data_IF_896271449223
#
_entry.id   IF_896271449223
#
_cell.length_a   1.000
_cell.length_b   1.000
_cell.length_c   1.000
_cell.angle_alpha   90.00
_cell.angle_beta   90.00
_cell.angle_gamma   90.00
#
_symmetry.space_group_name_H-M   'P 1'
#
loop_
_entity.id
_entity.type
_entity.pdbx_description
1 polymer ?
#
# COMPACT_ATOMS: atom_id res chain seq x y z
N UNK A 1 -10.34 -43.29 10.96
CA UNK A 1 -9.76 -41.94 10.57
C UNK A 1 -8.22 -41.95 10.51
N UNK A 2 -7.50 -42.01 9.79
CA UNK A 2 -5.98 -41.84 10.04
C UNK A 2 -5.45 -40.76 10.65
N UNK A 3 -4.84 -41.24 12.04
CA UNK A 3 -3.77 -40.20 12.61
C UNK A 3 -2.93 -39.74 11.86
N UNK A 4 -3.55 -38.53 11.29
CA UNK A 4 -2.67 -37.53 11.10
C UNK A 4 -2.24 -36.99 11.93
N UNK A 5 -0.76 -36.91 11.91
CA UNK A 5 0.16 -36.63 13.06
C UNK A 5 0.25 -35.25 13.27
N UNK A 6 -0.44 -34.66 14.63
CA UNK A 6 -0.64 -33.26 14.08
C UNK A 6 0.97 -32.34 14.37
N UNK A 7 1.20 -31.47 13.59
CA UNK A 7 2.39 -30.75 13.02
C UNK A 7 3.04 -30.48 15.25
N UNK A 8 4.13 -30.94 15.10
CA UNK A 8 5.08 -30.65 16.38
C UNK A 8 5.29 -29.26 15.95
N UNK A 9 5.32 -28.21 17.26
CA UNK A 9 5.98 -26.79 17.51
C UNK A 9 7.47 -27.29 18.07
N UNK A 10 8.25 -26.71 17.09
CA UNK A 10 9.32 -26.56 17.95
C UNK A 10 9.22 -25.27 18.83
N UNK A 11 9.69 -25.09 19.89
CA UNK A 11 9.85 -24.16 20.80
C UNK A 11 11.02 -23.86 20.89
N UNK A 12 11.88 -22.96 20.90
CA UNK A 12 13.64 -22.67 21.05
C UNK A 12 13.62 -21.52 22.26
N UNK A 13 13.81 -22.12 23.80
CA UNK A 13 13.94 -21.80 24.80
C UNK A 13 15.61 -21.25 25.10
N UNK A 14 15.60 -20.47 25.61
CA UNK A 14 17.21 -19.94 26.09
C UNK A 14 18.36 -21.07 25.57
N UNK A 15 18.19 -22.05 25.94
CA UNK A 15 19.52 -22.94 25.61
C UNK A 15 18.78 -24.43 24.81
N UNK A 16 17.85 -24.60 25.10
CA UNK A 16 17.03 -26.24 24.37
C UNK A 16 15.67 -26.20 23.02
N UNK A 17 16.48 -26.75 22.48
CA UNK A 17 14.92 -26.94 21.35
C UNK A 17 14.01 -28.17 22.34
N UNK A 18 13.07 -27.60 22.47
CA UNK A 18 11.96 -28.36 22.90
C UNK A 18 10.83 -28.86 21.78
N UNK A 19 9.94 -29.94 21.33
CA UNK A 19 9.57 -30.02 20.44
C UNK A 19 8.11 -30.26 21.24
N UNK A 20 7.26 -29.50 21.08
CA UNK A 20 5.63 -29.37 21.58
C UNK A 20 4.75 -30.17 21.15
N UNK A 21 4.49 -31.70 21.13
CA UNK A 21 3.68 -32.27 19.81
C UNK A 21 1.97 -31.75 20.99
N UNK A 22 1.14 -31.09 19.99
CA UNK A 22 0.32 -30.64 20.53
C UNK A 22 -0.99 -31.61 20.51
N UNK A 23 -1.63 -31.69 21.86
CA UNK A 23 -2.94 -32.69 21.84
C UNK A 23 -4.14 -31.56 21.50
N UNK A 24 -4.14 -30.47 21.37
CA UNK A 24 -4.96 -29.81 20.61
C UNK A 24 -4.92 -29.44 18.71
N UNK A 25 -6.25 -29.61 18.19
CA UNK A 25 -6.73 -29.79 16.81
C UNK A 25 -6.24 -28.02 16.48
N UNK A 26 -5.39 -27.77 15.44
CA UNK A 26 -4.81 -26.73 15.21
C UNK A 26 -5.54 -26.32 13.87
N UNK A 27 -5.90 -27.00 12.70
CA UNK A 27 -6.90 -27.36 11.74
C UNK A 27 -6.09 -27.27 10.51
N UNK A 28 -6.54 -27.31 9.47
CA UNK A 28 -5.77 -27.91 8.00
C UNK A 28 -4.50 -27.17 8.00
N UNK A 29 -4.27 -25.90 8.24
CA UNK A 29 -3.65 -24.68 7.59
C UNK A 29 -2.54 -23.95 8.79
N UNK A 30 -1.79 -25.15 9.75
CA UNK A 30 -1.14 -24.35 10.69
C UNK A 30 0.06 -23.52 10.27
N UNK A 31 0.00 -22.49 11.06
CA UNK A 31 1.50 -22.04 10.36
C UNK A 31 2.45 -21.69 11.17
N UNK A 32 3.54 -21.96 11.71
CA UNK A 32 4.03 -21.28 13.20
C UNK A 32 5.12 -20.12 12.53
N UNK A 33 5.37 -19.11 13.57
CA UNK A 33 6.36 -17.92 13.64
C UNK A 33 7.64 -18.46 13.53
N UNK A 34 8.43 -17.95 12.12
CA UNK A 34 9.60 -18.32 12.15
C UNK A 34 10.67 -18.11 13.63
N UNK A 35 11.47 -18.94 13.55
CA UNK A 35 12.66 -19.07 14.47
C UNK A 35 13.64 -18.12 13.54
N UNK A 36 14.82 -17.55 14.26
CA UNK A 36 15.78 -16.86 13.58
C UNK A 36 16.29 -18.12 12.89
N UNK A 37 16.46 -19.61 13.01
CA UNK A 37 17.20 -20.00 12.19
C UNK A 37 16.72 -20.21 10.38
N UNK A 38 15.47 -20.36 10.74
CA UNK A 38 15.11 -20.05 9.41
C UNK A 38 14.87 -18.99 8.36
N UNK A 39 15.95 -17.63 8.91
CA UNK A 39 15.97 -16.85 8.63
C UNK A 39 17.02 -16.52 7.25
N UNK A 40 17.99 -17.70 7.33
CA UNK A 40 18.53 -17.89 6.30
C UNK A 40 18.28 -19.02 5.19
N UNK A 41 16.98 -19.47 5.63
CA UNK A 41 16.59 -20.06 4.58
C UNK A 41 15.79 -19.86 3.22
N UNK A 42 17.12 -20.24 2.15
CA UNK A 42 16.40 -19.84 0.63
C UNK A 42 15.00 -19.82 -0.14
N UNK A 43 13.97 -20.05 0.84
CA UNK A 43 12.42 -20.19 0.54
C UNK A 43 12.25 -19.47 1.46
N UNK A 44 12.84 -18.65 2.44
CA UNK A 44 11.91 -17.82 4.00
C UNK A 44 10.94 -17.09 3.45
N UNK A 45 10.82 -15.89 2.56
CA UNK A 45 10.12 -15.06 1.98
C UNK A 45 8.82 -16.21 1.62
N UNK A 46 9.06 -16.72 0.98
CA UNK A 46 8.09 -17.94 0.03
C UNK A 46 7.19 -18.52 1.29
N UNK A 47 7.80 -19.00 2.37
CA UNK A 47 7.29 -20.20 3.18
C UNK A 47 6.59 -19.31 4.34
N UNK A 48 6.72 -17.74 4.74
CA UNK A 48 6.98 -17.18 5.92
C UNK A 48 6.17 -15.92 5.87
N UNK A 49 6.52 -15.23 4.52
CA UNK A 49 5.86 -13.85 4.44
C UNK A 49 5.32 -13.77 3.07
N UNK A 50 5.01 -14.72 2.32
CA UNK A 50 4.60 -14.47 1.08
C UNK A 50 3.60 -15.46 0.62
N UNK A 51 3.34 -16.58 1.70
CA UNK A 51 2.81 -17.82 1.47
C UNK A 51 1.07 -17.10 1.96
N UNK A 52 0.34 -17.44 0.67
CA UNK A 52 -1.22 -17.21 0.95
C UNK A 52 -1.08 -15.44 0.44
N UNK A 53 -0.27 -15.12 -0.36
CA UNK A 53 -0.51 -13.40 -0.52
C UNK A 53 0.32 -13.78 -2.42
N UNK A 54 0.75 -15.04 -2.67
CA UNK A 54 1.14 -14.66 -3.93
C UNK A 54 0.09 -15.14 -5.22
N UNK A 55 -0.12 -14.53 -6.46
CA UNK A 55 -0.90 -14.61 -7.46
C UNK A 55 -0.35 -16.54 -7.81
N UNK A 56 -1.60 -16.94 -8.10
CA UNK A 56 -1.08 -17.97 -8.61
C UNK A 56 -0.28 -18.55 -9.84
N UNK A 57 -0.31 -17.45 -10.65
CA UNK A 57 1.01 -17.26 -12.22
C UNK A 57 1.13 -15.38 -11.91
N UNK A 58 2.34 -15.55 -12.29
CA UNK A 58 2.71 -13.95 -12.25
C UNK A 58 2.25 -13.39 -13.96
N UNK A 59 1.65 -12.17 -13.81
CA UNK A 59 0.69 -11.58 -14.59
C UNK A 59 1.52 -10.67 -15.32
N UNK A 60 2.48 -9.83 -14.71
CA UNK A 60 3.36 -8.59 -15.64
C UNK A 60 4.22 -8.70 -16.13
N UNK A 61 3.77 -8.35 -17.71
CA UNK A 61 4.60 -8.62 -18.98
C UNK A 61 5.22 -7.05 -18.97
N UNK A 62 6.13 -7.22 -19.81
CA UNK A 62 6.47 -5.77 -20.31
C UNK A 62 5.85 -4.70 -20.84
N UNK A 63 4.68 -5.29 -21.94
CA UNK A 63 3.64 -4.19 -22.36
C UNK A 63 2.30 -4.35 -21.62
N UNK A 64 2.43 -4.98 -20.74
CA UNK A 64 1.55 -4.19 -19.16
C UNK A 64 1.86 -2.55 -19.46
N UNK A 65 0.56 -2.23 -18.87
CA UNK A 65 0.79 -0.81 -18.70
C UNK A 65 0.58 -0.41 -16.64
N UNK A 66 1.63 0.23 -16.20
CA UNK A 66 1.43 0.42 -15.14
C UNK A 66 1.24 1.29 -13.90
N UNK A 67 0.35 1.87 -13.02
CA UNK A 67 0.96 2.66 -12.22
C UNK A 67 0.90 2.82 -11.40
N UNK A 68 1.76 3.01 -10.02
CA UNK A 68 2.00 3.48 -9.01
C UNK A 68 1.48 4.35 -7.72
N UNK A 69 0.54 4.40 -7.34
CA UNK A 69 0.25 5.37 -6.20
C UNK A 69 0.79 5.26 -4.93
N UNK A 70 0.76 6.30 -4.19
CA UNK A 70 1.25 6.20 -2.47
C UNK A 70 2.21 6.90 -2.35
N UNK A 71 2.73 6.34 -0.90
CA UNK A 71 4.06 7.17 -0.63
C UNK A 71 5.45 6.98 -1.97
N UNK A 72 6.39 7.55 -0.63
CA UNK A 72 7.66 7.58 -1.48
C UNK A 72 8.40 6.24 -2.27
N UNK A 73 7.58 4.94 -1.47
CA UNK A 73 7.61 3.86 -1.39
C UNK A 73 6.98 3.54 -2.88
N UNK A 74 6.54 4.34 -3.38
CA UNK A 74 5.38 3.83 -4.82
C UNK A 74 6.47 4.40 -5.81
N UNK A 75 7.33 5.53 -5.60
CA UNK A 75 8.48 5.82 -6.47
C UNK A 75 9.37 5.36 -6.74
N UNK A 76 10.09 4.47 -5.57
CA UNK A 76 10.89 3.39 -5.57
C UNK A 76 10.44 2.28 -6.67
N UNK A 77 9.04 1.61 -6.17
CA UNK A 77 8.05 1.02 -7.24
C UNK A 77 8.75 1.27 -8.56
N UNK A 78 7.96 2.37 -8.61
CA UNK A 78 8.39 2.72 -10.34
C UNK A 78 9.34 3.03 -10.80
N UNK A 79 10.61 3.86 -10.18
CA UNK A 79 11.65 3.59 -10.80
C UNK A 79 12.37 2.48 -10.92
N UNK A 80 12.12 1.22 -9.90
CA UNK A 80 13.01 0.13 -10.68
C UNK A 80 12.64 -0.83 -11.02
N UNK A 81 10.58 -0.58 -11.87
CA UNK A 81 10.31 -1.30 -12.73
C UNK A 81 10.44 -0.60 -14.04
N UNK A 82 10.77 0.55 -13.94
CA UNK A 82 11.53 1.38 -15.24
C UNK A 82 12.84 1.27 -15.82
N UNK A 83 13.33 1.15 -14.64
CA UNK A 83 14.82 0.50 -14.92
C UNK A 83 14.87 -0.57 -15.37
N UNK A 84 14.22 -1.47 -15.18
CA UNK A 84 13.92 -3.18 -16.05
C UNK A 84 13.06 -3.27 -16.91
N UNK A 85 12.42 -2.22 -17.59
CA UNK A 85 12.39 -1.36 -18.85
C UNK A 85 10.49 -2.21 -19.38
N UNK A 86 9.64 -2.21 -17.84
CA UNK A 86 8.53 -2.33 -17.80
C UNK A 86 7.61 -1.07 -17.98
N UNK A 87 6.69 -1.33 -18.72
CA UNK A 87 5.72 -0.20 -19.34
C UNK A 87 5.19 0.30 -17.74
N UNK A 88 5.75 1.87 -16.93
CA UNK A 88 4.90 2.13 -16.07
C UNK A 88 4.70 4.09 -17.32
N UNK A 89 3.92 3.70 -16.11
CA UNK A 89 3.21 5.32 -16.15
C UNK A 89 4.11 6.53 -15.30
N UNK A 90 5.30 6.41 -15.81
CA UNK A 90 6.02 7.44 -14.70
C UNK A 90 6.45 8.74 -15.73
N UNK A 91 6.45 9.96 -15.47
CA UNK A 91 6.63 11.45 -16.05
C UNK A 91 6.01 11.39 -17.04
N UNK A 92 5.35 10.64 -18.17
CA UNK A 92 4.93 10.68 -19.70
C UNK A 92 3.69 11.05 -19.53
N UNK A 93 3.00 11.60 -18.57
CA UNK A 93 1.44 12.09 -18.37
C UNK A 93 1.51 13.08 -18.82
N UNK A 94 1.26 13.58 -20.07
CA UNK A 94 0.87 14.97 -20.60
C UNK A 94 1.25 15.69 -19.76
N UNK A 95 1.31 16.95 -20.18
CA UNK A 95 1.09 18.39 -19.94
C UNK A 95 0.27 19.00 -18.44
N UNK A 96 -0.68 18.19 -18.97
CA UNK A 96 -2.49 18.50 -19.00
C UNK A 96 -2.80 17.45 -18.06
N UNK A 97 -2.16 16.04 -17.78
CA UNK A 97 -2.93 15.33 -16.88
C UNK A 97 -2.99 14.99 -15.57
N UNK A 98 -2.98 14.76 -14.68
CA UNK A 98 -2.81 15.16 -13.39
C UNK A 98 -3.56 14.13 -12.44
N UNK A 99 -1.94 13.15 -12.63
CA UNK A 99 -2.56 11.91 -11.48
C UNK A 99 -1.23 12.36 -10.52
N UNK A 100 -1.65 13.00 -9.64
CA UNK A 100 -0.87 12.71 -8.33
C UNK A 100 -0.56 11.44 -7.68
N UNK A 101 0.87 11.08 -8.26
CA UNK A 101 0.99 9.52 -7.58
C UNK A 101 1.56 9.28 -6.16
N UNK A 102 2.57 9.97 -5.88
CA UNK A 102 3.27 9.86 -5.02
C UNK A 102 3.44 11.50 -3.92
N UNK A 103 3.61 11.08 -2.76
CA UNK A 103 4.01 11.73 -1.78
C UNK A 103 2.93 11.60 -0.52
N UNK A 104 3.55 12.78 0.75
CA UNK A 104 2.70 12.15 1.06
C UNK A 104 0.88 12.55 1.26
N UNK A 105 0.65 13.17 0.82
CA UNK A 105 -1.28 13.19 0.31
C UNK A 105 -1.35 12.18 -0.13
N UNK A 106 -1.16 11.59 -0.95
CA UNK A 106 -1.48 10.08 -1.55
C UNK A 106 -0.73 9.26 -0.93
N UNK A 107 -0.77 9.22 0.41
CA UNK A 107 -0.31 7.80 1.10
C UNK A 107 -1.55 7.59 1.71
N UNK A 108 -2.43 7.95 1.42
CA UNK A 108 -4.65 7.57 2.38
C UNK A 108 -5.04 7.44 1.26
N UNK A 109 -6.32 6.50 2.08
CA UNK A 109 -7.13 5.93 1.57
C UNK A 109 -7.92 7.09 0.48
N UNK A 110 -7.91 8.29 1.30
CA UNK A 110 -9.22 9.32 0.86
C UNK A 110 -8.95 10.04 0.28
N UNK A 111 -7.84 10.32 -0.81
CA UNK A 111 -7.08 10.91 -1.43
C UNK A 111 -6.86 10.22 -2.75
N UNK A 112 -6.65 8.92 -2.54
CA UNK A 112 -6.23 7.95 -3.70
C UNK A 112 -7.86 7.81 -4.52
N UNK A 113 -8.94 7.62 -3.76
CA UNK A 113 -10.39 7.11 -4.12
C UNK A 113 -10.89 8.59 -4.06
N UNK A 114 -10.80 9.67 -4.04
CA UNK A 114 -11.08 11.59 -4.23
C UNK A 114 -10.67 11.07 -6.14
N UNK A 115 -9.25 10.95 -6.22
CA UNK A 115 -8.80 11.10 -7.21
C UNK A 115 -9.38 10.13 -8.58
N UNK A 116 -9.58 8.60 -8.08
CA UNK A 116 -10.21 7.87 -8.39
C UNK A 116 -12.19 8.34 -9.20
N UNK A 117 -12.60 8.61 -8.28
CA UNK A 117 -13.89 9.51 -8.41
C UNK A 117 -13.94 10.30 -9.43
N UNK A 118 -13.40 11.93 -9.28
CA UNK A 118 -12.90 12.67 -9.64
C UNK A 118 -12.75 12.40 -11.47
N UNK A 119 -11.68 11.28 -11.52
CA UNK A 119 -11.30 11.31 -12.81
C UNK A 119 -12.75 10.26 -13.59
N UNK A 120 -13.10 9.21 -13.24
CA UNK A 120 -13.95 8.43 -13.53
C UNK A 120 -15.54 8.85 -13.46
N UNK A 121 -16.23 9.52 -12.59
CA UNK A 121 -17.20 9.59 -12.44
C UNK A 121 -17.67 11.27 -12.24
N UNK A 122 -16.76 12.07 -12.56
CA UNK A 122 -16.92 13.52 -12.46
C UNK A 122 -17.47 14.04 -11.31
N UNK A 123 -17.10 13.82 -10.09
CA UNK A 123 -17.21 14.22 -9.07
C UNK A 123 -16.65 15.67 -8.78
N UNK A 124 -17.03 16.59 -8.39
CA UNK A 124 -16.57 17.77 -7.49
C UNK A 124 -15.93 17.37 -6.53
N UNK A 125 -14.56 18.11 -6.67
CA UNK A 125 -13.65 17.96 -5.91
C UNK A 125 -13.87 19.34 -5.44
N UNK A 126 -13.49 19.57 -3.67
CA UNK A 126 -13.20 21.15 -3.47
C UNK A 126 -12.69 22.05 -3.95
N UNK A 127 -12.76 23.34 -3.98
CA UNK A 127 -11.39 24.01 -4.41
C UNK A 127 -10.98 24.17 -3.23
N UNK A 128 -9.32 23.96 -2.82
CA UNK A 128 -8.44 23.93 -2.29
C UNK A 128 -7.59 23.05 -1.22
N UNK A 129 -8.43 21.52 -1.63
CA UNK A 129 -7.99 20.02 -0.60
C UNK A 129 -6.79 20.16 -1.45
N UNK A 130 -6.55 20.16 -2.99
CA UNK A 130 -5.37 19.88 -3.67
C UNK A 130 -3.99 20.85 -3.56
N UNK A 131 -3.16 20.87 -2.42
CA UNK A 131 -2.34 21.75 -2.53
C UNK A 131 -0.99 20.68 -3.33
N UNK A 132 -0.71 21.82 -4.02
CA UNK A 132 0.81 20.90 -4.61
C UNK A 132 1.80 21.68 -3.86
N UNK A 133 1.82 23.19 -3.29
CA UNK A 133 2.68 23.57 -2.57
C UNK A 133 1.73 24.68 -1.50
N UNK A 134 2.11 25.68 -0.61
CA UNK A 134 1.78 26.32 0.16
C UNK A 134 0.90 27.70 -0.76
N UNK A 135 1.50 27.82 -1.82
CA UNK A 135 0.66 29.13 -3.06
C UNK A 135 0.48 28.56 -4.04
N UNK A 136 0.11 27.23 -4.31
CA UNK A 136 -0.40 26.71 -5.65
C UNK A 136 -1.28 25.35 -5.41
N UNK A 137 -2.30 25.46 -5.88
CA UNK A 137 -3.29 24.43 -5.55
C UNK A 137 -3.12 23.55 -7.37
N UNK A 138 -3.66 22.54 -6.93
CA UNK A 138 -3.50 21.94 -8.25
C UNK A 138 -4.87 22.30 -9.13
N UNK A 139 -4.60 22.60 -10.71
CA UNK A 139 -6.09 22.41 -11.53
C UNK A 139 -7.10 21.23 -11.59
N UNK A 140 -8.10 21.34 -11.46
CA UNK A 140 -9.01 20.34 -11.45
C UNK A 140 -9.57 20.89 -12.47
N UNK A 141 -9.51 20.99 -13.87
CA UNK A 141 -10.43 21.57 -14.67
C UNK A 141 -11.07 20.40 -15.57
N UNK A 142 -12.05 20.59 -16.51
CA UNK A 142 -12.55 19.13 -17.14
C UNK A 142 -11.28 18.75 -17.96
N UNK A 143 -10.75 19.64 -18.53
CA UNK A 143 -9.64 19.42 -19.77
C UNK A 143 -8.72 18.41 -18.85
N UNK A 144 -7.96 18.83 -17.84
CA UNK A 144 -7.55 17.72 -16.62
C UNK A 144 -8.17 16.63 -16.58
N UNK A 145 -9.34 16.82 -16.52
CA UNK A 145 -10.44 15.46 -15.73
C UNK A 145 -10.09 14.39 -17.02
N UNK A 146 -10.37 15.35 -18.34
CA UNK A 146 -10.73 14.37 -19.46
C UNK A 146 -8.90 13.44 -19.78
N UNK A 147 -8.25 14.44 -19.69
CA UNK A 147 -7.07 13.89 -20.30
C UNK A 147 -6.06 12.61 -19.25
N UNK A 148 -6.45 12.61 -17.66
CA UNK A 148 -6.00 11.75 -16.49
C UNK A 148 -6.86 10.71 -16.90
N UNK A 149 -8.22 10.76 -17.55
CA UNK A 149 -9.48 10.00 -16.93
C UNK A 149 -8.70 8.82 -18.84
N UNK A 150 -8.34 9.49 -19.67
CA UNK A 150 -7.43 8.69 -20.60
C UNK A 150 -6.24 8.01 -20.55
N UNK A 151 -5.73 8.64 -19.70
CA UNK A 151 -4.74 7.84 -19.14
C UNK A 151 -5.02 6.44 -18.32
N UNK A 152 -5.72 6.67 -17.14
CA UNK A 152 -6.02 5.91 -16.24
C UNK A 152 -6.80 4.34 -16.96
N UNK A 153 -7.81 5.22 -18.20
CA UNK A 153 -8.47 4.01 -19.09
C UNK A 153 -7.49 2.84 -19.62
N UNK A 154 -5.67 3.49 -19.78
CA UNK A 154 -5.45 2.45 -20.02
C UNK A 154 -4.56 1.29 -19.39
N UNK A 155 -4.87 1.76 -18.28
CA UNK A 155 -4.21 1.24 -16.99
C UNK A 155 -4.28 -0.31 -16.81
N UNK A 156 -3.15 -1.36 -16.82
CA UNK A 156 -3.62 -2.69 -16.58
C UNK A 156 -3.23 -3.42 -14.97
N UNK A 157 -2.26 -2.66 -14.51
CA UNK A 157 -2.11 -2.62 -13.52
C UNK A 157 -2.02 -1.87 -12.52
N UNK A 158 -2.10 -1.84 -11.22
CA UNK A 158 -2.50 -0.51 -10.07
C UNK A 158 -2.04 -1.31 -8.96
N UNK A 159 -0.68 -0.40 -8.25
CA UNK A 159 0.15 -0.59 -7.46
C UNK A 159 -0.45 0.56 -6.50
N UNK A 160 -0.98 0.16 -5.34
CA UNK A 160 -1.31 1.09 -4.69
C UNK A 160 -1.16 1.06 -3.24
N UNK A 161 0.36 1.49 -3.07
CA UNK A 161 1.32 2.06 -1.45
C UNK A 161 0.53 2.97 -0.39
N UNK A 162 -0.37 2.64 0.26
CA UNK A 162 -0.87 2.71 1.66
C UNK A 162 -0.08 3.32 2.83
N UNK A 163 0.13 4.57 3.02
CA UNK A 163 0.82 4.45 4.32
C UNK A 163 0.33 5.17 5.90
N UNK A 164 -0.87 6.14 5.39
CA UNK A 164 -1.17 7.05 6.46
C UNK A 164 -2.80 6.80 6.53
N UNK A 165 -3.09 6.80 7.86
CA UNK A 165 -4.56 7.18 8.37
C UNK A 165 -4.61 7.98 9.21
N UNK A 166 -3.64 8.97 9.38
CA UNK A 166 -4.01 10.18 10.12
C UNK A 166 -4.08 11.26 8.70
N UNK A 167 -5.04 12.14 9.34
CA UNK A 167 -5.53 12.65 8.02
C UNK A 167 -6.23 14.38 8.83
N UNK A 168 -5.73 15.32 7.61
CA UNK A 168 -6.56 16.93 8.09
C UNK A 168 -7.95 16.89 7.21
N UNK A 169 -8.75 17.61 7.66
CA UNK A 169 -10.45 17.26 6.63
C UNK A 169 -10.76 18.63 7.03
N UNK A 170 -11.15 18.81 6.21
CA UNK A 170 -12.83 20.45 6.39
C UNK A 170 -13.62 20.04 6.95
N UNK A 171 -14.27 20.43 8.13
CA UNK A 171 -15.08 20.08 9.35
C UNK A 171 -16.31 20.47 8.62
N UNK A 172 -17.00 21.39 7.62
CA UNK A 172 -18.09 21.52 7.17
C UNK A 172 -18.30 20.43 6.60
N UNK A 173 -17.21 20.20 5.52
CA UNK A 173 -17.75 19.41 4.27
C UNK A 173 -17.52 18.00 4.30
N UNK A 174 -16.41 17.41 5.48
CA UNK A 174 -15.65 16.59 6.08
C UNK A 174 -15.11 15.97 4.83
N UNK A 175 -14.53 16.99 3.79
CA UNK A 175 -13.57 16.57 2.41
C UNK A 175 -11.98 16.47 2.94
N UNK A 176 -11.19 15.34 3.08
CA UNK A 176 -9.94 14.94 3.24
C UNK A 176 -8.67 16.37 2.54
N UNK A 177 -8.11 17.23 2.69
CA UNK A 177 -6.79 17.43 2.61
C UNK A 177 -5.78 16.49 2.00
N UNK A 178 -5.57 16.49 0.60
CA UNK A 178 -4.16 15.89 0.14
C UNK A 178 -2.74 16.34 1.06
N UNK A 179 -2.78 16.97 1.55
CA UNK A 179 -1.20 17.42 2.51
C UNK A 179 -2.09 17.79 3.40
N UNK A 180 -0.87 18.29 4.34
CA UNK A 180 -1.09 19.42 5.43
C UNK A 180 -1.40 20.48 4.55
N UNK A 181 -2.36 21.05 5.25
CA UNK A 181 -2.87 22.82 5.55
C UNK A 181 -1.73 23.73 5.29
N UNK A 182 -1.96 24.73 4.54
CA UNK A 182 -0.85 25.88 4.78
C UNK A 182 -0.98 26.77 5.99
N UNK A 183 -0.08 26.99 6.49
CA UNK A 183 -0.07 27.84 7.82
C UNK A 183 -0.91 29.38 7.79
N UNK A 184 -0.99 29.96 6.44
CA UNK A 184 -1.50 30.88 6.08
C UNK A 184 -2.94 30.88 5.73
N UNK A 185 -3.62 29.53 5.80
CA UNK A 185 -4.73 29.29 5.62
C UNK A 185 -5.66 28.52 6.39
N UNK A 186 -4.94 28.35 7.23
CA UNK A 186 -5.23 27.23 8.74
C UNK A 186 -5.57 27.97 9.45
N UNK A 187 -7.23 27.90 9.48
CA UNK A 187 -8.82 28.00 10.52
C UNK A 187 -9.36 27.08 11.48
N UNK A 188 -9.04 27.33 12.45
CA UNK A 188 -9.35 26.28 13.54
C UNK A 188 -10.46 25.94 13.60
N UNK A 189 -11.92 26.38 12.94
CA UNK A 189 -13.05 26.40 12.85
C UNK A 189 -13.29 25.46 11.76
N UNK A 190 -12.53 25.69 10.79
CA UNK A 190 -12.81 25.07 9.47
C UNK A 190 -12.15 23.75 9.26
N UNK A 191 -10.49 23.72 9.99
CA UNK A 191 -10.04 22.37 9.96
C UNK A 191 -9.63 21.74 11.10
N UNK A 192 -9.85 20.12 10.33
CA UNK A 192 -9.82 19.47 11.64
C UNK A 192 -8.56 18.27 11.63
N UNK A 193 -8.19 17.66 12.44
CA UNK A 193 -6.93 16.46 12.06
C UNK A 193 -8.01 15.26 13.20
N UNK A 194 -8.05 14.58 12.45
CA UNK A 194 -8.48 12.52 12.94
C UNK A 194 -7.70 12.15 12.45
N UNK A 195 -7.85 10.47 13.43
CA UNK A 195 -7.14 9.28 12.87
C UNK A 195 -8.19 8.83 12.34
N UNK A 196 -8.19 8.01 11.00
CA UNK A 196 -9.46 7.63 10.34
C UNK A 196 -9.44 5.90 11.03
N UNK A 197 -10.56 5.63 10.91
CA UNK A 197 -10.96 4.02 11.46
C UNK A 197 -10.83 3.09 10.58
N UNK A 198 -11.02 1.78 10.89
CA UNK A 198 -10.74 0.04 10.17
C UNK A 198 -11.55 0.34 9.27
N UNK A 199 -12.73 1.03 9.34
CA UNK A 199 -13.83 0.96 8.47
C UNK A 199 -14.00 1.86 7.80
N UNK A 200 -13.90 3.15 7.50
CA UNK A 200 -13.21 4.38 6.81
C UNK A 200 -12.63 3.76 6.02
N UNK A 201 -11.24 2.96 6.17
CA UNK A 201 -10.25 2.47 5.04
C UNK A 201 -10.79 1.91 4.46
N UNK A 202 -11.20 0.29 5.25
CA UNK A 202 -11.83 -0.70 4.07
C UNK A 202 -12.82 0.06 3.51
N UNK A 203 -13.51 0.81 4.08
CA UNK A 203 -14.59 1.25 2.84
C UNK A 203 -14.00 2.03 1.42
N UNK A 204 -13.51 2.83 1.78
CA UNK A 204 -12.36 3.59 0.81
C UNK A 204 -11.83 2.36 -0.24
N UNK A 205 -10.87 1.09 0.52
CA UNK A 205 -10.41 0.82 -0.33
C UNK A 205 -11.52 -0.22 -1.08
N UNK A 206 -12.16 -0.03 -0.57
CA UNK A 206 -13.85 -1.62 -1.53
C UNK A 206 -13.84 -0.50 -2.67
N UNK A 207 -14.09 0.84 -2.86
CA UNK A 207 -14.57 1.69 -2.90
C UNK A 207 -13.64 2.06 -4.18
N UNK A 208 -12.38 2.28 -4.24
CA UNK A 208 -11.63 1.81 -5.27
C UNK A 208 -11.55 1.31 -5.96
N UNK A 209 -11.51 -0.52 -5.24
CA UNK A 209 -11.50 -1.70 -6.40
C UNK A 209 -12.68 -1.84 -6.85
N UNK A 210 -13.81 -1.24 -6.59
CA UNK A 210 -15.46 -0.97 -7.34
C UNK A 210 -15.14 -0.13 -8.93
N UNK A 211 -14.72 0.98 -8.03
CA UNK A 211 -14.39 1.69 -9.37
C UNK A 211 -13.41 1.60 -10.42
N UNK A 212 -12.39 1.27 -10.22
CA UNK A 212 -10.75 0.29 -10.86
C UNK A 212 -11.70 -1.01 -11.57
N UNK A 213 -12.50 -1.77 -11.18
CA UNK A 213 -13.29 -2.67 -11.47
C UNK A 213 -14.51 -2.77 -12.64
N UNK A 214 -15.07 -1.45 -11.97
CA UNK A 214 -16.30 -1.27 -13.34
C UNK A 214 -15.94 -0.70 -14.26
N UNK A 215 -14.58 0.52 -14.60
CA UNK A 215 -14.11 0.80 -15.43
C UNK A 215 -12.84 0.14 -16.52
N UNK A 216 -12.43 -0.97 -15.64
CA UNK A 216 -11.21 -1.65 -16.34
C UNK A 216 -11.58 -3.09 -15.22
N UNK A 217 -12.08 -3.91 -16.22
CA UNK A 217 -12.62 -5.04 -15.44
C UNK A 217 -11.56 -5.91 -15.90
N UNK A 218 -10.33 -6.01 -16.60
CA UNK A 218 -9.39 -6.83 -16.77
C UNK A 218 -8.24 -6.36 -16.03
N UNK A 219 -8.26 -4.97 -15.78
CA UNK A 219 -7.26 -4.50 -14.73
C UNK A 219 -6.73 -5.16 -13.19
N UNK A 220 -5.77 -5.38 -13.18
CA UNK A 220 -5.43 -6.17 -11.39
C UNK A 220 -4.69 -5.19 -10.69
N UNK A 221 -5.26 -5.13 -9.17
CA UNK A 221 -5.06 -4.14 -8.14
C UNK A 221 -3.97 -5.10 -7.08
N UNK A 222 -2.69 -4.17 -6.44
CA UNK A 222 -1.78 -4.70 -5.89
C UNK A 222 -1.49 -4.09 -4.98
N UNK A 223 -2.56 -4.00 -3.88
CA UNK A 223 -2.15 -3.27 -2.61
C UNK A 223 -0.83 -3.86 -1.88
N UNK A 224 -0.37 -2.40 -1.03
CA UNK A 224 0.97 -2.88 -0.58
C UNK A 224 1.06 -1.50 0.97
N UNK A 225 1.36 -2.18 2.11
CA UNK A 225 1.30 -1.25 2.76
C UNK A 225 2.57 -0.75 2.94
N UNK A 226 2.67 1.11 2.89
CA UNK A 226 4.23 1.52 2.89
C UNK A 226 5.29 1.12 3.94
N UNK A 227 6.32 0.82 4.24
CA UNK A 227 7.36 0.55 5.14
C UNK A 227 7.59 1.77 5.63
N UNK A 228 7.45 3.04 4.75
CA UNK A 228 8.25 4.45 5.26
C UNK A 228 7.12 5.09 6.52
N UNK A 229 7.63 4.76 7.90
CA UNK A 229 7.09 5.55 8.98
C UNK A 229 6.85 7.02 9.10
N UNK A 230 5.78 7.35 9.33
CA UNK A 230 5.02 9.02 9.54
C UNK A 230 6.31 9.79 9.56
N UNK A 231 6.15 10.35 9.13
CA UNK A 231 7.46 11.59 9.73
C UNK A 231 6.97 12.62 10.61
N UNK A 232 5.62 12.63 11.14
CA UNK A 232 4.98 13.67 12.11
C UNK A 232 3.89 13.02 12.72
N UNK A 233 3.03 12.95 13.93
CA UNK A 233 2.28 13.37 14.15
C UNK A 233 1.75 14.61 14.59
N UNK A 234 -0.02 14.83 14.38
CA UNK A 234 -0.89 15.87 15.12
C UNK A 234 -1.47 15.57 16.13
N UNK A 235 -0.95 14.09 16.93
CA UNK A 235 -1.77 13.88 17.79
C UNK A 235 -1.22 13.83 19.31
N UNK A 236 -1.69 14.21 20.27
CA UNK A 236 -0.67 14.42 21.83
C UNK A 236 -0.34 12.90 21.76
N UNK A 237 1.08 12.67 21.61
CA UNK A 237 1.77 11.60 21.54
C UNK A 237 2.73 11.24 20.48
N UNK A 238 4.09 10.54 21.37
CA UNK A 238 5.08 9.78 20.19
C UNK A 238 4.83 9.46 18.94
N UNK A 239 5.38 9.99 17.64
CA UNK A 239 5.39 9.75 16.07
C UNK A 239 5.59 8.39 16.36
N UNK A 240 6.10 7.56 16.95
CA UNK A 240 6.59 6.01 16.86
C UNK A 240 5.24 4.86 17.52
N UNK A 241 4.69 5.39 18.39
CA UNK A 241 3.35 4.51 18.87
C UNK A 241 2.28 5.39 17.94
N UNK A 242 2.42 6.37 17.19
CA UNK A 242 0.70 6.75 16.34
C UNK A 242 1.73 6.15 15.24
N UNK A 243 2.90 6.36 14.49
CA UNK A 243 2.99 5.11 13.92
C UNK A 243 2.48 3.97 13.92
N UNK A 244 2.67 2.73 14.98
CA UNK A 244 2.16 1.83 14.76
C UNK A 244 0.83 1.73 15.18
N UNK A 245 -0.11 2.36 15.31
CA UNK A 245 -1.71 2.33 15.06
C UNK A 245 -2.16 2.68 13.98
N UNK A 246 -1.41 3.49 12.91
CA UNK A 246 -1.83 4.37 12.01
C UNK A 246 -1.30 2.88 10.87
N UNK A 247 -0.46 2.72 10.82
CA UNK A 247 -0.38 0.85 10.31
C UNK A 247 -0.82 -0.03 10.56
N UNK A 248 -1.15 -0.13 11.86
CA UNK A 248 -2.48 -1.18 12.31
C UNK A 248 -3.62 -1.20 11.66
N UNK A 249 -3.98 0.03 11.79
CA UNK A 249 -5.39 0.42 11.32
C UNK A 249 -5.02 -0.04 9.55
N UNK A 250 -4.63 0.15 8.92
CA UNK A 250 -4.04 0.36 7.32
C UNK A 250 -3.49 -1.13 7.32
N UNK A 251 -3.26 -1.92 7.57
CA UNK A 251 -2.93 -3.52 7.43
C UNK A 251 -4.32 -4.17 7.60
N UNK A 252 -5.09 -3.80 8.64
CA UNK A 252 -6.47 -4.38 8.96
C UNK A 252 -6.90 -4.55 7.85
N UNK A 253 -7.35 -3.04 7.36
CA UNK A 253 -8.58 -2.59 6.61
C UNK A 253 -7.88 -3.15 4.98
N UNK A 254 -6.64 -3.31 4.82
CA UNK A 254 -5.93 -3.94 3.52
C UNK A 254 -6.54 -5.60 3.58
N UNK A 255 -6.66 -6.11 4.49
CA UNK A 255 -6.88 -7.57 4.73
C UNK A 255 -7.75 -8.33 4.67
N UNK A 256 -8.78 -7.01 5.57
CA UNK A 256 -10.11 -7.06 5.04
C UNK A 256 -10.88 -7.19 3.38
N UNK A 257 -10.25 -5.71 3.09
CA UNK A 257 -10.21 -5.80 1.66
C UNK A 257 -10.00 -7.28 0.45
N UNK A 258 -8.79 -7.68 0.59
CA UNK A 258 -8.36 -8.57 0.51
C UNK A 258 -9.42 -9.79 0.33
N UNK A 259 -9.59 -10.48 1.93
CA UNK A 259 -10.40 -11.69 2.09
C UNK A 259 -11.71 -11.09 1.09
N UNK A 260 -13.00 -9.94 1.29
CA UNK A 260 -13.46 -9.80 0.46
C UNK A 260 -13.75 -10.13 -0.79
N UNK A 261 -12.55 -9.81 -1.76
CA UNK A 261 -12.23 -10.37 -3.13
C UNK A 261 -11.76 -11.45 -3.12
N UNK A 262 -11.05 -12.24 -2.44
CA UNK A 262 -9.93 -13.08 -2.40
C UNK A 262 -10.22 -13.81 -3.75
N UNK A 263 -11.77 -14.56 -4.14
CA UNK A 263 -12.04 -15.43 -4.70
C UNK A 263 -11.76 -14.80 -6.56
N UNK A 264 -11.63 -13.37 -6.54
CA UNK A 264 -11.85 -12.99 -7.93
C UNK A 264 -10.53 -13.13 -8.45
N UNK A 265 -9.15 -13.27 -7.95
CA UNK A 265 -8.09 -13.25 -8.30
C UNK A 265 -7.54 -12.02 -8.94
N UNK A 266 -7.70 -10.62 -8.82
CA UNK A 266 -7.67 -9.85 -9.64
C UNK A 266 -7.24 -8.96 -8.41
N UNK A 267 -7.01 -8.81 -7.10
CA UNK A 267 -6.56 -8.10 -5.90
C UNK A 267 -5.67 -8.93 -4.77
N UNK A 268 -4.38 -8.28 -4.80
CA UNK A 268 -3.33 -8.48 -4.15
C UNK A 268 -2.72 -8.17 -3.06
N UNK A 269 -2.04 -8.25 -1.94
CA UNK A 269 -1.03 -7.81 -1.55
C UNK A 269 0.31 -8.10 -1.64
N UNK A 270 1.24 -7.71 -1.51
CA UNK A 270 2.30 -7.53 -1.84
C UNK A 270 3.14 -7.07 -0.12
N UNK A 271 3.35 -7.91 0.91
CA UNK A 271 4.09 -7.60 2.07
C UNK A 271 5.43 -6.90 2.30
N UNK A 272 5.58 -5.48 1.63
CA UNK A 272 7.12 -4.54 1.58
C UNK A 272 7.18 -4.45 3.48
N UNK A 273 5.86 -3.92 3.90
CA UNK A 273 5.93 -3.79 5.46
C UNK A 273 6.50 -4.64 6.32
N UNK A 274 5.71 -5.80 6.24
CA UNK A 274 6.30 -7.12 6.87
C UNK A 274 7.49 -7.59 6.47
N UNK A 275 7.87 -7.59 5.26
CA UNK A 275 9.91 -7.67 4.68
C UNK A 275 10.37 -6.39 5.45
N UNK A 276 10.41 -5.27 5.48
CA UNK A 276 11.22 -4.47 6.06
C UNK A 276 11.07 -4.73 7.61
N UNK A 277 10.41 -4.73 8.26
CA UNK A 277 10.40 -4.90 10.01
C UNK A 277 10.42 -5.96 10.29
N UNK A 278 10.47 -7.23 9.82
CA UNK A 278 10.27 -8.54 10.28
C UNK A 278 11.60 -9.46 10.34
N UNK A 279 11.88 -8.82 8.39
CA UNK A 279 13.21 -9.52 8.24
C UNK A 279 14.37 -9.01 7.99
N UNK A 280 14.28 -7.64 7.97
CA UNK A 280 15.82 -6.50 7.77
C UNK A 280 16.34 -5.95 9.27
N UNK A 281 17.56 -6.47 9.70
CA UNK A 281 17.71 -5.50 10.97
C UNK A 281 18.16 -4.05 10.95
N UNK A 282 18.44 -3.67 9.75
CA UNK A 282 18.92 -1.96 10.28
C UNK A 282 18.05 -1.72 8.66
N UNK A 283 16.97 -1.62 8.31
CA UNK A 283 16.46 -1.14 6.71
C UNK A 283 16.41 0.10 6.47
N UNK A 284 16.66 1.03 7.44
CA UNK A 284 16.66 2.44 7.06
C UNK A 284 18.07 3.62 6.65
N UNK A 285 17.91 4.81 6.46
CA UNK A 285 18.82 5.21 6.15
C UNK A 285 19.10 5.95 7.89
N UNK A 286 19.85 6.96 7.66
CA UNK A 286 20.36 7.87 8.81
C UNK A 286 19.22 8.51 9.18
N UNK A 287 18.32 9.11 8.48
CA UNK A 287 17.19 9.43 9.33
C UNK A 287 15.70 8.49 9.84
N UNK A 288 16.20 7.15 10.03
CA UNK A 288 15.36 6.48 10.40
C UNK A 288 14.22 6.30 9.63
N UNK A 289 13.78 6.25 8.41
CA UNK A 289 12.68 6.61 7.54
C UNK A 289 13.06 6.14 6.12
N UNK A 290 13.77 6.68 5.73
CA UNK A 290 13.91 6.19 4.00
C UNK A 290 14.71 5.25 4.16
N UNK A 291 14.42 4.06 3.14
CA UNK A 291 14.55 2.78 2.43
C UNK A 291 16.35 2.84 2.22
N UNK A 292 17.35 2.12 2.80
CA UNK A 292 18.39 1.73 2.07
C UNK A 292 18.11 1.58 0.89
N UNK A 293 19.13 1.71 -0.20
CA UNK A 293 18.68 1.17 -1.93
C UNK A 293 18.98 -0.45 -2.14
N UNK A 294 19.94 -0.87 -1.03
CA UNK A 294 20.00 -2.19 -1.32
C UNK A 294 19.20 -3.06 -1.00
N UNK A 295 18.30 -2.64 0.39
CA UNK A 295 16.63 -3.05 0.97
C UNK A 295 15.61 -3.30 -0.38
N UNK A 296 15.69 -1.80 -0.60
CA UNK A 296 14.14 -1.76 -1.72
C UNK A 296 14.99 -2.56 -3.31
N UNK A 297 16.04 -2.86 -3.69
CA UNK A 297 16.44 -3.53 -4.12
C UNK A 297 16.02 -5.38 -3.91
N UNK A 298 16.29 -5.39 -2.97
CA UNK A 298 15.77 -7.09 -2.00
C UNK A 298 14.01 -7.09 -2.09
N UNK A 299 13.80 -6.20 -1.68
CA UNK A 299 11.68 -5.90 -1.86
C UNK A 299 11.79 -5.97 -3.27
N UNK A 300 12.38 -5.29 -3.87
CA UNK A 300 11.77 -5.30 -5.24
C UNK A 300 12.49 -6.37 -6.14
N UNK A 301 13.31 -7.33 -6.24
CA UNK A 301 13.54 -8.53 -6.37
C UNK A 301 12.56 -9.62 -5.92
N UNK A 302 11.99 -9.65 -5.01
CA UNK A 302 10.65 -10.58 -4.33
C UNK A 302 9.25 -9.96 -5.18
N UNK A 303 9.01 -8.76 -5.64
CA UNK A 303 8.12 -8.38 -6.09
C UNK A 303 8.02 -8.86 -7.66
N UNK A 304 9.46 -8.70 -8.37
CA UNK A 304 9.72 -8.91 -9.50
C UNK A 304 9.54 -10.75 -9.86
N UNK A 305 10.27 -11.35 -8.91
CA UNK A 305 10.09 -12.56 -9.05
C UNK A 305 8.63 -13.69 -8.98
N UNK A 306 7.94 -13.12 -8.19
CA UNK A 306 6.30 -13.22 -7.73
C UNK A 306 5.32 -12.70 -8.54
N UNK A 307 5.15 -11.83 -9.39
CA UNK A 307 4.33 -10.96 -10.11
C UNK A 307 4.53 -10.40 -11.54
N UNK A 308 6.13 -10.39 -11.74
CA UNK A 308 6.57 -10.00 -13.09
C UNK A 308 6.59 -11.70 -13.90
N UNK A 309 6.45 -12.02 -15.32
CA UNK A 309 6.89 -12.55 -16.07
C UNK A 309 8.38 -12.90 -16.56
N UNK A 310 8.96 -13.67 -16.19
CA UNK A 310 10.21 -13.79 -16.44
C UNK A 310 10.17 -13.71 -18.37
N UNK A 311 10.71 -12.90 -18.85
CA UNK A 311 11.11 -12.87 -20.53
C UNK A 311 12.63 -13.73 -20.94
#
# INVERSE_FOLDING_TARGET
MKNEQLPSIKVVSKNDEQTISGTWFRGKHCNFYPSKKEFGDENFFNDYILKGFRPIKPFIDKNKKIIAFGSCFASHVSEYLVKKKYSVFYKQLGQNSHIIRYGEGMANTFTVLEQLLWAFENKDIEKNTWYYSPSKTLRNDEEMRKETLNALRQVDVFIITIGLSEVWYNKITNQVFWKAIPISQYDEKKHGFKLSTVEENTDNLNNIYKIIKENLPSSKIIFTLSPIPLVATFRDQSCITANAVSKSILRVAIDNIINMHKSKNDIFYFPSYEITNYYFTDPFEIDNRHLKEENIIKIMNLFESNYCIDN
#
